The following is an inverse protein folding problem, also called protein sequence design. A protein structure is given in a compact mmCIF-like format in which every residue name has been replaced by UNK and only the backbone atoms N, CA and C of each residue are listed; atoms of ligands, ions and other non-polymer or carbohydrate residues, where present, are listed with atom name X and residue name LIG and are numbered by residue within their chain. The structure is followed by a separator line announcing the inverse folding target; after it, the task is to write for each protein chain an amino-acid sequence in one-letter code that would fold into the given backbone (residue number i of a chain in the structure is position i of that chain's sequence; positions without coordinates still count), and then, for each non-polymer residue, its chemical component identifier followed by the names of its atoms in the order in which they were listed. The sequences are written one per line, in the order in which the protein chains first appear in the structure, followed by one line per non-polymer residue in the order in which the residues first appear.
data_IF_778760756740
#
_entry.id   IF_778760756740
#
_cell.length_a   1.000
_cell.length_b   1.000
_cell.length_c   1.000
_cell.angle_alpha   90.00
_cell.angle_beta   90.00
_cell.angle_gamma   90.00
#
_symmetry.space_group_name_H-M   'P 1'
#
loop_
_entity.id
_entity.type
_entity.pdbx_description
1 polymer ?
#
# COMPACT_ATOMS: atom_id res chain seq x y z
N UNK A 1 -18.10 17.48 -31.40
CA UNK A 1 -17.46 15.82 -31.46
C UNK A 1 -16.58 16.10 -30.28
N UNK A 2 -17.48 15.50 -29.16
CA UNK A 2 -16.53 15.51 -27.34
C UNK A 2 -15.31 14.64 -27.69
N UNK A 3 -14.07 14.83 -27.73
CA UNK A 3 -12.77 14.05 -27.93
C UNK A 3 -13.21 13.06 -26.21
N UNK A 4 -14.02 11.97 -26.65
CA UNK A 4 -14.10 10.82 -25.69
C UNK A 4 -12.41 10.58 -25.08
N UNK A 5 -13.15 10.76 -23.20
CA UNK A 5 -12.08 10.77 -22.74
C UNK A 5 -11.28 9.47 -22.46
N UNK A 6 -9.82 8.95 -23.18
CA UNK A 6 -8.62 8.26 -23.12
C UNK A 6 -8.99 8.02 -21.70
N UNK A 7 -9.50 6.85 -20.85
CA UNK A 7 -9.01 6.47 -19.84
C UNK A 7 -7.55 6.00 -19.98
N UNK A 8 -7.37 4.70 -20.70
CA UNK A 8 -5.89 4.56 -20.89
C UNK A 8 -5.02 5.44 -20.80
N UNK A 9 -4.94 6.67 -21.39
CA UNK A 9 -3.59 7.08 -21.77
C UNK A 9 -4.17 8.21 -20.61
N UNK A 10 -4.85 8.32 -20.05
CA UNK A 10 -4.90 8.85 -18.04
C UNK A 10 -4.13 8.28 -17.44
N UNK A 11 -4.91 6.63 -17.44
CA UNK A 11 -4.14 5.98 -16.15
C UNK A 11 -2.33 5.08 -16.67
N UNK A 12 -2.10 5.35 -17.92
CA UNK A 12 -0.78 4.69 -18.42
C UNK A 12 0.18 6.49 -18.03
N UNK A 13 -0.32 7.82 -18.04
CA UNK A 13 0.19 8.86 -17.83
C UNK A 13 0.64 8.65 -16.08
N UNK A 14 -0.86 8.81 -15.28
CA UNK A 14 -0.93 8.37 -13.64
C UNK A 14 0.51 7.80 -13.16
N UNK A 15 0.36 6.47 -14.02
CA UNK A 15 1.59 5.32 -13.75
C UNK A 15 2.83 5.90 -13.99
N UNK A 16 2.92 6.44 -14.92
CA UNK A 16 4.28 7.12 -15.04
C UNK A 16 4.99 8.23 -14.35
N UNK A 17 4.05 9.06 -14.00
CA UNK A 17 4.30 10.65 -12.90
C UNK A 17 4.86 9.60 -11.66
N UNK A 18 3.71 9.04 -11.25
CA UNK A 18 4.02 8.11 -9.74
C UNK A 18 5.47 7.55 -9.97
N UNK A 19 5.62 6.50 -10.95
CA UNK A 19 7.14 5.86 -11.23
C UNK A 19 7.88 7.09 -11.14
N UNK A 20 7.82 8.32 -11.95
CA UNK A 20 9.09 9.27 -12.25
C UNK A 20 8.86 9.57 -10.24
N UNK A 21 8.15 9.85 -9.65
CA UNK A 21 7.93 10.63 -8.38
C UNK A 21 8.71 9.51 -7.30
N UNK A 22 8.84 8.49 -7.82
CA UNK A 22 9.30 7.61 -6.80
C UNK A 22 10.83 7.24 -7.03
N UNK A 23 11.25 7.61 -8.84
CA UNK A 23 12.33 7.57 -8.78
C UNK A 23 13.23 8.86 -8.09
N UNK A 24 12.72 9.93 -8.14
CA UNK A 24 12.99 11.31 -7.55
C UNK A 24 13.46 11.36 -6.14
N UNK A 25 12.23 10.19 -5.70
CA UNK A 25 12.21 10.34 -4.22
C UNK A 25 13.84 9.31 -3.24
N UNK A 26 14.20 8.53 -4.32
CA UNK A 26 14.71 7.43 -4.47
C UNK A 26 16.50 8.27 -4.62
N UNK A 27 16.64 8.98 -5.36
CA UNK A 27 17.57 9.73 -5.55
C UNK A 27 18.63 10.17 -4.25
N UNK A 28 18.05 10.36 -2.94
CA UNK A 28 18.23 10.82 -1.55
C UNK A 28 18.74 9.90 -1.07
N UNK A 29 18.26 9.11 -1.10
CA UNK A 29 18.84 7.46 -0.63
C UNK A 29 19.62 6.41 -1.14
N UNK A 30 20.72 6.14 -0.97
CA UNK A 30 21.01 5.00 -1.40
C UNK A 30 20.52 2.93 -1.86
N UNK A 31 20.13 3.22 -0.75
CA UNK A 31 19.23 2.20 -0.31
C UNK A 31 17.82 1.81 -1.14
N UNK A 32 17.44 2.96 -1.00
CA UNK A 32 15.76 3.02 -1.71
C UNK A 32 15.79 3.06 -3.30
N UNK A 33 17.00 3.30 -3.90
CA UNK A 33 17.49 3.21 -5.20
C UNK A 33 18.45 1.74 -5.46
N UNK A 34 18.84 1.13 -4.62
CA UNK A 34 19.32 0.09 -5.14
C UNK A 34 18.09 -0.57 -5.08
N UNK A 35 17.28 -0.83 -3.99
CA UNK A 35 16.01 -1.51 -4.15
C UNK A 35 14.99 -1.46 -5.63
N UNK A 36 14.73 0.54 -5.45
CA UNK A 36 14.17 -0.10 -7.05
C UNK A 36 14.62 -0.91 -8.16
N UNK A 37 16.17 -0.84 -8.05
CA UNK A 37 16.61 -0.90 -9.58
C UNK A 37 16.19 -3.09 -9.52
N UNK A 38 16.79 -3.22 -8.12
CA UNK A 38 16.81 -4.42 -8.39
C UNK A 38 14.89 -5.13 -8.45
N UNK A 39 14.11 -4.01 -7.64
CA UNK A 39 12.69 -4.61 -8.21
C UNK A 39 12.02 -4.26 -9.64
N UNK A 40 13.06 -3.05 -10.40
CA UNK A 40 12.90 -2.86 -11.91
C UNK A 40 13.22 -4.26 -12.81
N UNK A 41 13.97 -5.29 -12.22
CA UNK A 41 14.90 -6.28 -12.54
C UNK A 41 13.85 -7.80 -12.57
N UNK A 42 13.17 -7.86 -11.29
CA UNK A 42 12.41 -8.66 -10.47
C UNK A 42 11.07 -8.23 -11.37
N UNK A 43 10.40 -7.18 -11.66
CA UNK A 43 9.47 -6.98 -11.95
C UNK A 43 8.91 -7.65 -13.59
N UNK A 44 10.43 -7.06 -14.45
CA UNK A 44 10.70 -7.65 -15.58
C UNK A 44 10.57 -8.92 -15.97
N UNK A 45 11.06 -10.18 -14.73
CA UNK A 45 11.58 -11.00 -14.64
C UNK A 45 10.13 -12.09 -14.65
N UNK A 46 9.06 -11.51 -13.52
CA UNK A 46 7.77 -11.66 -13.08
C UNK A 46 6.77 -11.37 -14.44
N UNK A 47 7.18 -10.17 -15.30
CA UNK A 47 6.02 -10.09 -16.27
C UNK A 47 6.51 -11.25 -17.47
N UNK A 48 7.74 -11.47 -17.50
CA UNK A 48 8.07 -12.86 -18.37
C UNK A 48 7.26 -13.91 -18.32
N UNK A 49 7.23 -14.48 -16.67
CA UNK A 49 6.20 -15.82 -16.07
C UNK A 49 4.87 -15.78 -16.74
N UNK A 50 4.32 -14.04 -16.33
CA UNK A 50 2.53 -14.35 -16.84
C UNK A 50 2.33 -14.46 -18.09
N UNK A 51 3.26 -13.41 -19.08
CA UNK A 51 3.13 -13.57 -19.98
C UNK A 51 3.54 -15.02 -21.27
N UNK A 52 3.98 -15.96 -20.20
CA UNK A 52 4.18 -17.39 -20.39
C UNK A 52 3.29 -18.54 -20.21
N UNK A 53 2.61 -17.93 -19.13
CA UNK A 53 0.83 -18.68 -17.95
C UNK A 53 -0.20 -18.26 -19.53
N UNK A 54 0.31 -17.15 -19.53
CA UNK A 54 -1.07 -16.60 -20.56
C UNK A 54 -1.36 -17.67 -21.91
N UNK A 55 0.45 -17.40 -22.71
CA UNK A 55 0.46 -18.04 -23.83
C UNK A 55 -0.07 -19.92 -23.69
N UNK A 56 0.06 -20.23 -22.16
CA UNK A 56 -0.68 -21.34 -21.72
C UNK A 56 -1.47 -21.57 -21.70
N UNK A 57 -2.50 -20.73 -21.62
CA UNK A 57 -4.11 -20.25 -21.52
C UNK A 57 -4.26 -20.26 -19.89
N UNK A 58 -3.10 -19.75 -19.29
CA UNK A 58 -3.65 -19.60 -17.74
C UNK A 58 -3.15 -17.73 -17.24
N UNK A 59 -3.80 -17.49 -16.95
CA UNK A 59 -4.63 -15.60 -16.31
C UNK A 59 -4.01 -15.88 -15.05
N UNK A 60 -2.67 -15.12 -14.83
CA UNK A 60 -2.25 -14.51 -13.54
C UNK A 60 -1.94 -13.11 -13.21
N UNK A 61 -2.87 -12.92 -12.50
CA UNK A 61 -3.00 -11.29 -12.27
C UNK A 61 -1.63 -10.34 -11.71
N UNK A 62 -0.88 -9.14 -12.24
CA UNK A 62 0.26 -8.70 -12.10
C UNK A 62 -0.39 -8.15 -10.41
N UNK A 63 -1.37 -7.47 -10.28
CA UNK A 63 -1.80 -7.20 -9.26
C UNK A 63 -2.84 -8.15 -8.03
N UNK A 64 -2.63 -7.88 -6.33
CA UNK A 64 -3.46 -8.57 -5.99
C UNK A 64 -4.04 -7.63 -4.46
N UNK A 65 -4.76 -7.42 -3.84
CA UNK A 65 -5.52 -7.08 -2.83
C UNK A 65 -5.79 -7.90 -1.89
N UNK A 66 -4.66 -7.95 -0.58
CA UNK A 66 -4.88 -8.83 0.23
C UNK A 66 -5.13 -8.01 1.60
N UNK A 67 -6.31 -8.15 2.11
CA UNK A 67 -7.28 -8.47 3.27
C UNK A 67 -6.79 -8.99 4.37
N UNK A 68 -5.78 -8.66 5.30
CA UNK A 68 -4.86 -9.18 6.55
C UNK A 68 -5.57 -9.08 7.60
N UNK A 69 -6.55 -8.25 7.64
CA UNK A 69 -7.39 -8.23 8.75
C UNK A 69 -8.60 -7.38 9.00
N UNK A 70 -9.37 -7.99 9.99
CA UNK A 70 -11.17 -6.80 9.56
C UNK A 70 -11.07 -6.62 11.29
N UNK A 71 -9.63 -6.58 11.90
CA UNK A 71 -9.77 -5.07 13.27
C UNK A 71 -9.20 -3.86 12.65
N UNK A 72 -9.82 -2.93 13.45
CA UNK A 72 -9.21 -1.54 13.13
C UNK A 72 -9.28 -0.95 14.47
N UNK A 73 -8.54 -0.05 14.88
CA UNK A 73 -9.06 0.48 15.69
C UNK A 73 -9.24 2.11 15.71
N UNK A 74 -9.77 2.26 14.29
CA UNK A 74 -10.40 3.88 14.31
C UNK A 74 -11.85 3.36 13.74
N UNK A 75 -12.96 4.27 14.00
CA UNK A 75 -14.21 4.44 13.58
C UNK A 75 -14.18 5.75 12.60
N UNK A 76 -14.07 5.26 11.49
CA UNK A 76 -13.87 6.23 10.33
C UNK A 76 -15.24 6.79 9.44
N UNK A 77 -15.82 8.10 9.84
CA UNK A 77 -16.94 8.31 9.13
C UNK A 77 -16.75 7.66 7.45
N UNK A 78 -18.08 7.04 6.89
CA UNK A 78 -18.06 6.50 5.50
C UNK A 78 -17.03 5.24 5.21
N UNK A 79 -16.12 5.17 6.31
CA UNK A 79 -15.20 3.72 6.54
C UNK A 79 -16.35 2.73 5.42
N UNK A 80 -15.34 2.43 4.18
CA UNK A 80 -15.79 1.46 2.99
C UNK A 80 -15.77 -0.01 3.73
N UNK A 81 -14.93 -0.64 4.80
CA UNK A 81 -14.58 -1.36 5.35
C UNK A 81 -15.77 -1.86 6.08
N UNK A 82 -15.97 -1.04 6.83
CA UNK A 82 -17.29 -1.24 8.14
C UNK A 82 -18.61 -1.43 7.57
N UNK A 83 -18.90 -0.18 6.86
CA UNK A 83 -20.20 -0.12 5.48
C UNK A 83 -20.09 -0.99 5.02
N UNK A 84 -19.60 -2.21 4.88
CA UNK A 84 -19.94 -3.57 3.62
C UNK A 84 -19.39 -4.35 4.79
N UNK A 85 -19.32 -4.40 6.30
CA UNK A 85 -19.12 -5.50 7.46
C UNK A 85 -17.79 -6.13 7.31
N UNK A 86 -16.93 -5.99 6.32
CA UNK A 86 -15.78 -6.24 6.54
C UNK A 86 -14.78 -5.92 7.53
N UNK A 87 -15.18 -4.54 8.48
CA UNK A 87 -14.32 -4.67 9.35
C UNK A 87 -15.16 -4.48 10.53
N UNK A 88 -14.91 -5.46 11.67
CA UNK A 88 -15.61 -5.71 12.59
C UNK A 88 -15.11 -5.20 14.16
N UNK A 89 -15.67 -4.84 15.17
CA UNK A 89 -15.58 -4.87 16.40
C UNK A 89 -15.08 -6.13 17.38
N UNK A 90 -15.89 -6.69 17.22
CA UNK A 90 -15.60 -8.29 17.57
C UNK A 90 -14.46 -8.86 17.17
N UNK A 91 -14.19 -9.90 17.61
CA UNK A 91 -12.77 -10.60 17.46
C UNK A 91 -13.32 -11.28 16.58
N UNK A 92 -12.71 -11.60 15.66
CA UNK A 92 -12.72 -12.33 13.97
C UNK A 92 -12.61 -14.27 14.73
N UNK A 93 -13.64 -14.73 14.01
CA UNK A 93 -14.05 -16.39 14.45
C UNK A 93 -12.51 -16.77 13.66
N UNK A 94 -12.12 -16.39 12.84
CA UNK A 94 -10.60 -17.29 12.26
C UNK A 94 -10.00 -16.21 11.65
N UNK A 95 -8.36 -15.87 11.42
CA UNK A 95 -7.50 -14.92 10.69
C UNK A 95 -6.90 -15.85 9.95
N UNK A 96 -5.96 -15.68 8.88
CA UNK A 96 -4.90 -16.56 8.82
C UNK A 96 -3.83 -15.78 9.85
N UNK A 97 -3.18 -16.97 10.16
CA UNK A 97 -1.66 -16.66 10.57
C UNK A 97 -0.58 -16.42 9.41
N UNK A 98 0.72 -15.84 10.17
CA UNK A 98 1.69 -15.43 9.26
C UNK A 98 2.30 -16.58 8.37
N UNK A 99 2.21 -17.51 9.04
CA UNK A 99 2.61 -18.69 8.39
C UNK A 99 1.82 -18.64 7.02
N UNK A 100 0.67 -18.75 7.11
CA UNK A 100 -0.51 -19.60 6.03
C UNK A 100 0.30 -18.29 4.82
N UNK A 101 -0.13 -16.41 5.25
CA UNK A 101 0.69 -15.75 4.54
C UNK A 101 1.76 -15.84 4.15
N UNK A 102 2.44 -16.31 4.54
CA UNK A 102 3.82 -16.47 4.20
C UNK A 102 4.17 -17.50 2.62
N UNK A 103 3.19 -18.53 2.92
CA UNK A 103 2.86 -19.30 1.81
C UNK A 103 2.40 -19.21 0.37
N UNK A 104 1.19 -18.16 0.90
CA UNK A 104 0.79 -16.95 -0.12
C UNK A 104 1.68 -15.73 -1.01
N UNK A 105 2.29 -15.36 -0.14
CA UNK A 105 3.06 -15.11 -0.65
C UNK A 105 4.62 -15.50 -1.29
N UNK A 106 4.87 -16.48 -0.86
CA UNK A 106 5.84 -17.83 -1.38
C UNK A 106 5.73 -18.14 -3.03
N UNK A 107 4.44 -18.33 -2.71
CA UNK A 107 3.22 -18.78 -4.04
C UNK A 107 2.85 -18.02 -5.17
N UNK A 108 2.76 -16.57 -4.95
CA UNK A 108 2.43 -15.61 -5.36
C UNK A 108 3.70 -14.67 -5.92
N UNK A 109 4.99 -14.73 -5.57
CA UNK A 109 6.30 -14.49 -6.05
C UNK A 109 7.07 -15.84 -7.25
N UNK A 110 6.50 -16.69 -6.66
CA UNK A 110 6.55 -17.99 -7.84
C UNK A 110 5.99 -17.95 -9.26
N UNK A 111 4.44 -16.98 -8.65
CA UNK A 111 4.03 -17.04 -9.75
C UNK A 111 4.10 -15.99 -10.78
N UNK A 112 4.82 -14.99 -10.40
CA UNK A 112 5.19 -13.33 -10.83
C UNK A 112 3.83 -12.59 -10.52
N UNK A 113 3.60 -12.23 -9.70
CA UNK A 113 2.80 -11.44 -9.10
C UNK A 113 4.01 -10.42 -8.71
N UNK A 114 3.95 -9.23 -8.91
CA UNK A 114 4.52 -7.94 -8.64
C UNK A 114 3.97 -6.91 -7.38
N UNK A 115 2.67 -7.01 -7.38
CA UNK A 115 2.38 -6.09 -6.55
C UNK A 115 0.65 -7.00 -5.10
N UNK A 116 1.64 -6.66 -4.44
CA UNK A 116 0.39 -6.97 -3.35
C UNK A 116 -0.03 -6.29 -2.35
N UNK A 117 -1.08 -5.51 -2.54
CA UNK A 117 -2.14 -4.04 -1.79
C UNK A 117 -2.55 -4.97 -0.03
N UNK A 118 -1.80 -4.42 0.65
CA UNK A 118 -1.87 -5.22 2.15
C UNK A 118 -2.91 -3.61 2.65
N UNK A 119 -4.51 -3.99 2.86
CA UNK A 119 -5.16 -3.69 3.46
C UNK A 119 -6.19 -4.46 4.29
N UNK A 120 -7.40 -3.72 4.49
CA UNK A 120 -8.02 -4.31 5.71
C UNK A 120 -8.70 -3.83 6.64
N UNK A 121 -8.68 -3.88 8.00
CA UNK A 121 -9.38 -3.12 8.90
C UNK A 121 -8.08 -1.54 8.80
N UNK A 122 -6.89 -2.46 9.98
CA UNK A 122 -6.06 -1.36 10.11
C UNK A 122 -4.78 -2.75 10.18
N UNK A 123 -3.89 -2.73 8.83
CA UNK A 123 -3.05 -4.03 8.82
C UNK A 123 -1.93 -3.38 9.55
N UNK A 124 -1.43 -2.46 10.07
CA UNK A 124 -0.53 -2.53 11.04
C UNK A 124 -0.66 -3.20 12.72
N UNK A 125 -2.17 -4.02 12.85
CA UNK A 125 -2.51 -4.17 13.85
C UNK A 125 -1.30 -5.65 13.87
N UNK A 126 -1.66 -6.14 12.52
CA UNK A 126 -0.78 -7.48 12.19
C UNK A 126 0.55 -7.35 11.58
N UNK A 127 1.55 -6.55 12.68
CA UNK A 127 2.93 -6.41 12.29
C UNK A 127 3.50 -7.94 11.82
N UNK A 128 2.98 -8.61 12.05
CA UNK A 128 3.39 -10.52 12.18
C UNK A 128 3.46 -11.04 10.58
N UNK A 129 2.89 -10.53 9.67
CA UNK A 129 2.53 -10.15 8.51
C UNK A 129 2.92 -9.39 7.96
N UNK A 130 3.26 -7.84 8.17
CA UNK A 130 3.98 -7.61 7.83
C UNK A 130 5.59 -7.60 7.16
N UNK A 131 6.12 -8.31 8.62
CA UNK A 131 7.29 -9.04 8.50
C UNK A 131 7.39 -10.00 7.93
N UNK A 132 6.35 -10.70 7.40
CA UNK A 132 6.47 -11.62 6.36
C UNK A 132 6.43 -11.61 4.57
N UNK A 133 5.55 -10.60 4.46
CA UNK A 133 5.69 -9.71 3.52
C UNK A 133 6.50 -9.13 3.40
N UNK A 134 7.64 -8.58 3.87
CA UNK A 134 8.88 -8.08 3.88
C UNK A 134 10.08 -9.32 3.68
N UNK A 135 10.09 -10.18 3.67
CA UNK A 135 10.52 -11.50 3.34
C UNK A 135 10.65 -11.94 1.55
N UNK A 136 9.70 -11.04 1.01
CA UNK A 136 9.73 -11.52 -0.74
C UNK A 136 10.09 -9.69 -1.44
N UNK A 137 11.07 -9.86 -1.29
CA UNK A 137 11.72 -8.60 -2.11
C UNK A 137 11.65 -8.57 -3.38
N UNK A 138 11.00 -9.70 -4.02
CA UNK A 138 10.72 -8.55 -5.46
C UNK A 138 8.97 -8.43 -6.00
N UNK A 139 8.01 -8.32 -4.67
CA UNK A 139 7.01 -8.10 -4.63
C UNK A 139 7.02 -6.65 -3.83
N UNK A 140 6.01 -5.81 -4.13
CA UNK A 140 6.17 -4.55 -3.60
C UNK A 140 5.10 -4.37 -2.85
N UNK A 141 4.95 -4.40 -1.55
CA UNK A 141 3.66 -4.14 -0.56
C UNK A 141 2.99 -2.96 -0.57
N UNK A 142 2.50 -1.68 -1.04
CA UNK A 142 1.40 -0.73 -0.18
C UNK A 142 0.84 -1.48 0.71
N UNK A 143 1.39 -0.71 1.48
CA UNK A 143 0.34 -0.86 2.92
C UNK A 143 -0.43 0.86 3.64
N UNK A 144 -1.57 0.17 3.27
CA UNK A 144 -3.01 1.35 3.35
C UNK A 144 -3.14 1.31 4.80
N UNK A 145 -2.46 2.24 5.40
CA UNK A 145 -2.64 2.93 7.08
C UNK A 145 -3.38 3.46 7.28
N UNK A 146 -4.18 3.59 8.42
CA UNK A 146 -4.55 5.00 9.10
C UNK A 146 -3.19 5.89 10.04
N UNK A 147 -2.06 5.33 9.98
CA UNK A 147 -0.82 5.90 10.48
C UNK A 147 -0.64 5.52 11.92
N UNK A 148 -1.81 5.48 12.92
CA UNK A 148 -1.86 5.41 14.16
C UNK A 148 -0.91 4.56 15.13
N UNK A 149 -0.41 3.57 14.49
CA UNK A 149 0.25 2.25 14.63
C UNK A 149 2.07 2.82 14.46
N UNK A 150 2.34 3.58 14.17
CA UNK A 150 3.42 4.05 13.56
C UNK A 150 4.25 4.70 14.96
N UNK A 151 5.34 3.79 15.06
CA UNK A 151 6.23 3.92 16.09
C UNK A 151 7.50 3.56 15.37
N UNK A 152 8.87 3.59 16.34
CA UNK A 152 10.06 3.39 15.95
C UNK A 152 10.46 1.87 15.54
N UNK A 153 9.55 1.11 15.88
CA UNK A 153 9.80 -0.46 15.46
C UNK A 153 9.41 -0.73 14.01
N UNK A 154 7.85 0.11 13.64
CA UNK A 154 7.64 0.43 12.22
C UNK A 154 8.83 1.34 11.19
N UNK A 155 9.01 2.04 11.60
CA UNK A 155 10.11 2.85 11.01
C UNK A 155 11.07 2.04 10.54
N UNK A 156 12.03 1.15 11.31
CA UNK A 156 13.12 -0.16 11.47
C UNK A 156 12.67 -1.01 10.66
N UNK A 157 11.46 -1.50 10.64
CA UNK A 157 11.02 -2.55 9.38
C UNK A 157 10.51 -1.98 8.19
N UNK A 158 10.03 -0.34 8.28
CA UNK A 158 10.60 0.05 6.93
C UNK A 158 11.43 0.43 6.29
N UNK A 159 12.50 0.89 7.03
CA UNK A 159 13.88 1.36 6.96
C UNK A 159 14.74 -0.63 6.04
N UNK A 160 14.63 -1.58 6.73
CA UNK A 160 15.14 -2.75 6.72
C UNK A 160 14.14 -3.28 5.50
N UNK A 161 12.83 -3.35 4.83
CA UNK A 161 11.86 -3.82 4.26
C UNK A 161 11.59 -2.63 2.93
N UNK A 162 12.27 -2.56 2.33
CA UNK A 162 12.03 -1.24 1.37
C UNK A 162 11.14 -1.77 0.72
N UNK A 163 10.76 -3.22 -0.27
CA UNK A 163 9.10 -3.41 -0.57
C UNK A 163 7.97 -3.65 0.29
N UNK A 164 8.34 -2.14 1.50
CA UNK A 164 7.00 -2.60 2.59
C UNK A 164 6.65 -1.01 2.13
N UNK A 165 6.08 -0.55 1.57
CA UNK A 165 5.93 1.01 1.40
C UNK A 165 4.23 1.53 2.41
N UNK A 166 4.32 2.10 2.96
CA UNK A 166 3.35 2.58 4.10
C UNK A 166 3.07 3.77 3.15
N UNK A 167 1.52 3.70 2.64
CA UNK A 167 0.06 4.51 2.68
C UNK A 167 -0.49 5.23 3.04
N UNK A 168 -0.02 6.24 3.63
CA UNK A 168 -0.90 7.12 4.67
C UNK A 168 -2.48 7.56 4.16
N UNK A 169 -3.51 7.31 5.05
CA UNK A 169 -4.53 7.08 4.61
C UNK A 169 -5.15 8.42 5.07
N UNK A 170 -5.48 10.00 4.23
CA UNK A 170 -5.47 11.40 4.75
C UNK A 170 -6.63 11.19 3.87
N UNK A 171 -7.79 13.12 4.69
CA UNK A 171 -9.14 13.55 3.73
C UNK A 171 -8.29 14.79 3.74
N UNK A 172 -7.51 15.31 3.11
CA UNK A 172 -6.83 16.61 2.86
C UNK A 172 -6.19 17.73 3.66
N UNK A 173 -7.06 18.50 4.35
CA UNK A 173 -7.53 19.51 5.33
C UNK A 173 -7.33 18.75 6.83
N UNK A 174 -6.73 19.25 8.06
CA UNK A 174 -7.01 18.49 9.39
C UNK A 174 -8.03 18.58 9.85
N UNK A 175 -9.07 19.48 9.20
CA UNK A 175 -10.56 20.03 10.11
C UNK A 175 -11.14 18.86 9.58
N UNK A 176 -10.78 17.97 7.93
CA UNK A 176 -12.07 16.96 7.14
C UNK A 176 -11.11 15.46 7.97
N UNK A 177 -9.81 15.71 8.15
CA UNK A 177 -9.10 14.31 8.26
C UNK A 177 -9.51 14.65 9.98
N UNK A 178 -9.86 14.88 10.60
CA UNK A 178 -9.75 14.68 12.29
C UNK A 178 -11.49 14.02 11.98
N UNK A 179 -12.63 14.85 11.53
CA UNK A 179 -14.18 15.10 11.14
C UNK A 179 -13.94 13.19 10.81
N UNK A 180 -13.58 13.65 9.75
CA UNK A 180 -13.52 11.73 9.43
C UNK A 180 -13.10 10.41 10.28
N UNK A 181 -11.64 10.86 10.65
CA UNK A 181 -10.89 10.10 10.73
C UNK A 181 -10.83 9.92 12.96
N UNK A 182 -11.30 10.78 13.64
CA UNK A 182 -11.12 10.87 14.78
C UNK A 182 -10.32 12.25 14.91
N UNK A 183 -10.48 12.89 16.19
CA UNK A 183 -9.43 14.03 16.27
C UNK A 183 -7.97 13.79 16.41
N UNK A 184 -7.06 14.73 16.24
CA UNK A 184 -5.55 14.63 16.30
C UNK A 184 -4.97 13.36 14.95
N UNK A 185 -5.78 12.57 14.40
CA UNK A 185 -5.17 11.67 13.67
C UNK A 185 -4.66 12.70 12.76
N UNK A 186 -5.08 13.98 11.83
CA UNK A 186 -4.24 14.34 11.40
C UNK A 186 -2.56 14.93 11.43
N UNK A 187 -2.58 15.87 13.13
CA UNK A 187 -1.36 16.05 13.07
C UNK A 187 -0.21 14.76 13.51
N UNK A 188 -1.03 13.48 13.85
CA UNK A 188 0.00 12.08 14.00
C UNK A 188 0.16 11.91 12.37
N UNK A 189 -0.63 11.98 11.43
CA UNK A 189 -0.19 11.57 10.24
C UNK A 189 1.16 12.43 9.19
N UNK A 190 0.71 13.80 9.97
CA UNK A 190 1.81 14.63 9.40
C UNK A 190 3.09 14.76 9.93
N UNK A 191 3.34 14.54 11.33
CA UNK A 191 4.57 14.07 11.84
C UNK A 191 5.18 12.69 11.17
N UNK A 192 4.04 11.45 11.45
CA UNK A 192 4.40 10.62 10.97
C UNK A 192 5.77 10.63 9.54
N UNK A 193 4.85 10.98 8.21
CA UNK A 193 5.16 11.74 6.83
C UNK A 193 6.28 12.22 6.70
N UNK A 194 6.28 13.02 8.31
CA UNK A 194 7.75 13.94 8.11
C UNK A 194 9.03 13.53 8.78
N UNK A 195 8.36 12.21 9.55
CA UNK A 195 9.43 11.32 10.12
C UNK A 195 9.83 10.38 9.04
N UNK A 196 9.32 9.55 8.15
CA UNK A 196 9.50 8.88 7.31
C UNK A 196 10.39 10.00 6.03
N UNK A 197 9.94 11.09 5.57
CA UNK A 197 10.91 12.13 4.56
C UNK A 197 12.50 12.35 5.43
N UNK A 198 12.44 12.80 6.47
CA UNK A 198 13.69 12.67 7.36
C UNK A 198 14.84 11.60 6.69
N UNK A 199 14.07 10.28 7.47
CA UNK A 199 14.73 9.14 7.06
C UNK A 199 15.00 8.67 5.40
N UNK A 200 14.15 9.03 4.78
CA UNK A 200 14.37 8.62 3.45
C UNK A 200 13.65 7.52 2.89
N UNK A 201 12.53 7.26 3.33
CA UNK A 201 11.88 6.29 3.35
C UNK A 201 10.84 6.99 2.40
N UNK A 202 10.59 5.88 1.30
CA UNK A 202 9.64 6.16 0.46
C UNK A 202 7.93 5.75 0.99
N UNK A 203 6.85 6.67 1.11
CA UNK A 203 5.65 6.17 1.44
C UNK A 203 4.86 7.14 0.22
N UNK A 204 3.63 6.90 0.24
CA UNK A 204 2.39 7.05 -0.45
C UNK A 204 1.22 8.05 0.56
N UNK A 205 0.14 8.76 -0.26
CA UNK A 205 -0.81 9.18 0.34
C UNK A 205 -1.80 8.67 -0.33
N UNK A 206 -3.13 8.56 0.61
CA UNK A 206 -4.16 7.73 -0.02
C UNK A 206 -5.53 8.70 0.60
N UNK A 207 -6.41 9.42 -0.41
CA UNK A 207 -7.41 10.62 -0.62
C UNK A 207 -8.15 9.98 -1.12
N UNK A 208 -9.37 10.28 -0.29
CA UNK A 208 -10.42 9.75 -1.26
C UNK A 208 -11.08 11.17 -1.56
N UNK A 209 -11.47 11.26 -2.47
CA UNK A 209 -12.15 12.45 -3.33
C UNK A 209 -13.67 12.41 -3.39
N UNK A 210 -14.34 13.32 -2.97
CA UNK A 210 -16.19 13.48 -2.65
C UNK A 210 -16.17 14.61 -3.69
N UNK A 211 -17.37 14.63 -3.83
CA UNK A 211 -18.15 15.80 -4.81
C UNK A 211 -17.75 17.36 -3.81
N UNK A 212 -18.02 17.13 -2.55
CA UNK A 212 -17.99 18.55 -1.91
C UNK A 212 -16.20 19.04 -1.45
N UNK A 213 -15.13 17.68 -1.94
CA UNK A 213 -14.26 18.19 -2.28
C UNK A 213 -13.24 18.31 -3.14
N UNK A 214 -13.74 19.64 -4.27
CA UNK A 214 -12.95 19.96 -4.86
C UNK A 214 -11.38 20.06 -5.58
N UNK A 215 -10.73 20.27 -4.17
CA UNK A 215 -9.41 20.40 -4.35
C UNK A 215 -8.62 19.72 -3.14
N UNK A 216 -8.00 18.33 -3.65
CA UNK A 216 -6.56 17.83 -3.13
C UNK A 216 -5.57 18.46 -3.50
N UNK A 217 -4.83 19.25 -3.28
CA UNK A 217 -3.62 20.28 -3.52
C UNK A 217 -2.65 19.32 -2.74
#
# INVERSE_FOLDING_TARGET
MEQGFDIQAYMTRGVERVVGDIVKATFKNPRGSAYMAKFALASRAASRKRRKAENAGEHIPAFLIASITSQCNLHCAGCYSRCNHATVDAAPVRQLTAEEWLRIFDEADELGVSFILLAGGEPMIRRDILEAAGKHPNILFPVFTNGTYMDERYFRLFDQCRNLVPVMSIEGEKETTDACRGEGVYDRLIGNMDALCQRGLIFGASVTVTTDRKSVV
#
